data_IF_686141888084
#
_entry.id   IF_686141888084
#
_cell.length_a   1.000
_cell.length_b   1.000
_cell.length_c   1.000
_cell.angle_alpha   90.00
_cell.angle_beta   90.00
_cell.angle_gamma   90.00
#
_symmetry.space_group_name_H-M   'P 1'
#
loop_
_entity.id
_entity.type
_entity.pdbx_description
1 polymer ?
#
# COMPACT_ATOMS: atom_id res chain seq x y z
N UNK A 1 85.90 32.61 -31.91
CA UNK A 1 85.09 32.12 -32.48
C UNK A 1 84.88 30.68 -32.66
N UNK A 2 83.95 30.21 -31.68
CA UNK A 2 82.41 30.15 -31.71
C UNK A 2 81.86 28.50 -32.41
N UNK A 3 81.33 27.94 -31.70
CA UNK A 3 80.32 26.90 -32.22
C UNK A 3 80.06 25.56 -30.70
N UNK A 4 79.45 25.64 -29.92
CA UNK A 4 77.80 25.07 -29.73
C UNK A 4 77.84 24.25 -29.02
N UNK A 5 77.60 23.87 -27.90
CA UNK A 5 77.31 22.20 -27.33
C UNK A 5 75.56 22.24 -27.33
N UNK A 6 75.17 20.68 -27.75
CA UNK A 6 73.96 20.85 -27.24
C UNK A 6 73.81 20.00 -26.49
N UNK A 7 73.19 20.18 -25.46
CA UNK A 7 72.83 19.19 -24.27
C UNK A 7 71.51 18.99 -24.53
N UNK A 8 71.36 17.39 -24.69
CA UNK A 8 70.34 16.49 -24.64
C UNK A 8 70.08 16.19 -23.14
N UNK A 9 69.27 16.24 -22.08
CA UNK A 9 68.62 16.35 -21.04
C UNK A 9 67.98 14.58 -21.59
N UNK A 10 68.17 13.30 -20.58
CA UNK A 10 67.06 12.57 -20.97
C UNK A 10 66.56 12.45 -19.45
N UNK A 11 64.81 12.84 -20.06
CA UNK A 11 64.10 12.29 -18.74
C UNK A 11 63.67 10.96 -18.26
N UNK A 12 64.45 10.31 -16.88
CA UNK A 12 64.55 8.92 -16.51
C UNK A 12 63.06 9.33 -16.08
N UNK A 13 62.02 8.27 -16.41
CA UNK A 13 60.86 8.21 -15.84
C UNK A 13 60.99 6.72 -15.00
N UNK A 14 60.85 7.43 -13.72
CA UNK A 14 61.03 6.63 -12.30
C UNK A 14 59.42 6.03 -12.32
N UNK A 15 58.84 4.65 -12.43
CA UNK A 15 57.92 3.88 -12.46
C UNK A 15 57.75 3.52 -10.55
N UNK A 16 57.69 4.19 -9.43
CA UNK A 16 56.93 3.41 -8.41
C UNK A 16 56.17 2.09 -8.11
N UNK A 17 56.68 1.19 -7.81
CA UNK A 17 55.15 0.27 -8.02
C UNK A 17 54.63 0.17 -6.61
N UNK A 18 53.75 0.81 -6.06
CA UNK A 18 53.20 0.36 -4.54
C UNK A 18 52.34 -0.63 -5.10
N UNK A 19 53.36 -2.01 -3.77
CA UNK A 19 52.88 -3.24 -3.88
C UNK A 19 52.00 -3.21 -2.74
N UNK A 20 50.36 -2.96 -3.00
CA UNK A 20 49.92 -2.71 -1.71
C UNK A 20 49.15 -3.96 -1.38
N UNK A 21 49.78 -4.84 -0.09
CA UNK A 21 48.99 -5.97 0.30
C UNK A 21 47.63 -6.02 0.42
N UNK A 22 46.63 -6.06 -0.22
CA UNK A 22 45.74 -6.12 -0.16
C UNK A 22 45.00 -7.69 0.43
N UNK A 23 44.50 -7.43 1.78
CA UNK A 23 43.93 -8.87 2.38
C UNK A 23 42.33 -9.31 1.73
N UNK A 24 42.05 -10.18 0.77
CA UNK A 24 40.70 -10.53 0.76
C UNK A 24 40.06 -11.11 1.51
N UNK A 25 39.51 -11.02 2.72
CA UNK A 25 38.51 -11.96 3.54
C UNK A 25 37.02 -12.00 2.39
N UNK A 26 36.95 -13.60 2.48
CA UNK A 26 35.85 -14.18 2.32
C UNK A 26 34.78 -14.16 3.05
N UNK A 27 33.94 -12.81 2.90
CA UNK A 27 32.35 -13.09 3.34
C UNK A 27 31.82 -13.13 2.14
N UNK A 28 30.62 -14.18 2.46
CA UNK A 28 29.70 -14.05 1.48
C UNK A 28 28.78 -12.68 2.08
N UNK A 29 28.15 -12.00 1.12
CA UNK A 29 27.67 -10.91 1.11
C UNK A 29 26.03 -11.61 1.37
N UNK A 30 25.65 -11.68 2.46
CA UNK A 30 24.53 -11.95 2.99
C UNK A 30 22.87 -11.02 2.52
N UNK A 31 22.40 -10.44 1.49
CA UNK A 31 21.65 -9.67 1.53
C UNK A 31 20.59 -9.44 2.89
N UNK A 32 20.49 -8.37 3.22
CA UNK A 32 19.56 -7.97 4.33
C UNK A 32 18.30 -8.53 3.63
N UNK A 33 17.48 -9.13 4.53
CA UNK A 33 16.20 -9.56 3.60
C UNK A 33 15.41 -8.60 3.86
N UNK A 34 15.33 -7.67 4.59
CA UNK A 34 15.01 -6.18 5.11
C UNK A 34 15.30 -5.13 3.91
N UNK A 35 16.03 -5.99 2.64
CA UNK A 35 16.30 -4.39 1.57
C UNK A 35 15.40 -5.46 0.28
N UNK A 36 14.30 -5.52 0.42
CA UNK A 36 13.68 -6.10 -0.79
C UNK A 36 13.47 -4.77 -2.42
N UNK A 37 12.88 -5.15 -3.63
CA UNK A 37 12.99 -4.82 -4.27
C UNK A 37 13.10 -2.89 -4.29
N UNK A 38 12.61 -2.49 -4.15
CA UNK A 38 12.77 -0.92 -3.98
C UNK A 38 13.88 -0.14 -2.86
N UNK A 39 14.25 -0.88 -2.34
CA UNK A 39 15.49 -0.24 -1.45
C UNK A 39 14.71 0.71 -0.15
N UNK A 40 13.54 0.59 -0.12
CA UNK A 40 12.86 1.59 0.94
C UNK A 40 12.82 0.81 2.62
N UNK A 41 13.08 1.76 3.59
CA UNK A 41 13.83 1.46 5.29
C UNK A 41 12.22 0.53 5.31
N UNK A 42 12.51 -0.59 6.56
CA UNK A 42 11.30 -0.88 7.48
C UNK A 42 10.34 0.54 7.98
N UNK A 43 9.52 0.34 7.88
CA UNK A 43 9.16 1.44 8.82
C UNK A 43 8.76 1.24 10.53
N UNK A 44 8.88 2.14 11.41
CA UNK A 44 8.43 2.12 12.61
C UNK A 44 6.81 2.40 13.20
N UNK A 45 6.07 1.94 14.22
CA UNK A 45 4.68 1.95 14.50
C UNK A 45 4.79 3.43 14.44
N UNK A 46 5.53 4.84 15.20
CA UNK A 46 5.75 6.06 15.42
C UNK A 46 5.31 6.74 14.10
N UNK A 47 5.27 5.92 12.47
CA UNK A 47 5.44 5.96 11.19
C UNK A 47 4.49 6.16 10.60
N UNK A 48 3.21 5.19 10.98
CA UNK A 48 2.09 5.28 10.67
C UNK A 48 1.22 6.33 9.77
N UNK A 49 0.72 6.60 10.98
CA UNK A 49 0.20 8.11 11.65
C UNK A 49 0.58 9.14 9.93
N UNK A 50 2.16 8.84 9.72
CA UNK A 50 2.39 10.33 8.95
C UNK A 50 2.22 9.18 7.28
N UNK A 51 2.03 7.83 7.60
CA UNK A 51 1.68 7.41 5.71
C UNK A 51 0.16 7.81 5.48
N UNK A 52 -0.84 7.88 6.21
CA UNK A 52 -2.24 8.64 5.86
C UNK A 52 -2.09 9.67 5.07
N UNK A 53 -3.44 9.54 4.29
CA UNK A 53 -3.73 11.16 3.74
C UNK A 53 -4.12 11.71 4.40
N UNK A 54 -4.09 13.09 4.41
CA UNK A 54 -4.73 14.16 5.22
C UNK A 54 -5.85 14.56 4.37
N UNK A 55 -7.17 14.61 5.29
CA UNK A 55 -8.51 15.13 4.78
C UNK A 55 -8.85 16.02 3.73
N UNK A 56 -7.92 16.98 3.13
CA UNK A 56 -7.18 17.62 2.12
C UNK A 56 -7.20 17.01 1.29
N UNK A 57 -6.30 16.02 0.67
CA UNK A 57 -6.19 14.79 -0.25
C UNK A 57 -7.41 14.39 -0.44
N UNK A 58 -8.15 13.47 0.87
CA UNK A 58 -9.15 12.84 0.49
C UNK A 58 -10.68 13.55 -0.70
N UNK A 59 -10.34 14.91 -0.23
CA UNK A 59 -11.28 15.53 -0.69
C UNK A 59 -11.19 15.88 -2.49
N UNK A 60 -9.84 16.48 -2.60
CA UNK A 60 -9.24 16.43 -3.60
C UNK A 60 -9.15 15.04 -4.49
N UNK A 61 -9.02 14.12 -4.10
CA UNK A 61 -9.20 12.36 -4.62
C UNK A 61 -10.65 12.54 -5.17
N UNK A 62 -11.24 12.08 -4.27
CA UNK A 62 -13.13 12.18 -4.48
C UNK A 62 -13.81 13.26 -4.77
N UNK A 63 -13.32 14.45 -5.11
CA UNK A 63 -13.86 15.27 -5.78
C UNK A 63 -14.78 15.80 -4.91
N UNK A 64 -14.88 15.90 -3.19
CA UNK A 64 -15.57 16.61 -2.67
C UNK A 64 -14.63 17.82 -1.89
N UNK A 65 -15.57 17.82 -1.27
CA UNK A 65 -15.02 19.56 -0.82
C UNK A 65 -15.55 19.57 0.81
N UNK A 66 -15.92 18.92 1.47
CA UNK A 66 -16.40 19.30 2.72
C UNK A 66 -16.76 17.54 3.69
N UNK A 67 -16.11 16.60 2.84
CA UNK A 67 -15.43 15.48 3.79
C UNK A 67 -14.83 15.54 5.12
N UNK A 68 -15.08 14.89 6.20
CA UNK A 68 -14.39 14.55 7.58
C UNK A 68 -14.06 13.51 7.73
N UNK A 69 -12.86 13.38 8.52
CA UNK A 69 -12.73 12.50 9.29
C UNK A 69 -13.77 12.18 10.43
N UNK A 70 -14.53 10.70 10.65
CA UNK A 70 -15.61 10.88 11.05
C UNK A 70 -15.34 9.21 12.33
N UNK A 71 -14.01 8.51 11.77
CA UNK A 71 -13.35 7.68 12.55
C UNK A 71 -12.06 7.66 12.12
N UNK A 72 -11.51 6.81 13.50
CA UNK A 72 -9.87 6.78 13.73
C UNK A 72 -10.10 5.60 14.31
N UNK A 73 -9.20 4.62 13.76
CA UNK A 73 -8.76 3.49 14.40
C UNK A 73 -7.40 3.21 15.09
N UNK A 74 -6.94 1.90 15.78
CA UNK A 74 -5.77 1.65 15.86
C UNK A 74 -5.83 -0.05 15.93
N UNK A 75 -7.46 -0.40 15.58
CA UNK A 75 -7.42 -1.60 15.88
C UNK A 75 -7.72 -2.11 14.47
N UNK A 76 -8.36 -3.50 14.72
CA UNK A 76 -8.81 -4.26 13.31
C UNK A 76 -10.22 -4.34 13.62
N UNK A 77 -11.07 -4.12 12.83
CA UNK A 77 -12.62 -4.38 12.85
C UNK A 77 -13.26 -6.35 13.13
N UNK A 78 -14.28 -5.98 13.03
CA UNK A 78 -14.76 -6.96 12.68
C UNK A 78 -16.14 -6.88 12.77
N UNK A 79 -16.61 -7.16 11.42
CA UNK A 79 -17.80 -7.15 10.33
C UNK A 79 -17.54 -8.37 9.85
N UNK A 80 -17.47 -9.73 10.34
CA UNK A 80 -17.59 -11.11 9.47
C UNK A 80 -18.86 -11.55 9.26
N UNK A 81 -19.90 -11.01 10.79
CA UNK A 81 -21.13 -11.60 10.92
C UNK A 81 -22.54 -11.03 10.12
N UNK A 82 -21.69 -9.25 9.41
CA UNK A 82 -22.08 -9.09 9.01
C UNK A 82 -22.49 -9.61 7.45
N UNK A 83 -21.47 -10.17 6.99
CA UNK A 83 -21.68 -10.62 5.52
C UNK A 83 -21.92 -12.37 4.88
N UNK A 84 -22.43 -12.14 4.08
CA UNK A 84 -23.32 -13.81 3.86
C UNK A 84 -22.51 -14.91 3.42
N UNK A 85 -21.01 -14.32 2.82
CA UNK A 85 -19.93 -15.34 2.95
C UNK A 85 -18.92 -14.93 3.43
N UNK A 86 -18.42 -15.29 4.55
CA UNK A 86 -17.57 -14.64 4.86
C UNK A 86 -15.78 -14.41 4.33
N UNK A 87 -16.04 -15.30 3.36
CA UNK A 87 -14.85 -16.02 2.71
C UNK A 87 -14.14 -14.71 1.32
N UNK A 88 -15.37 -14.01 1.22
CA UNK A 88 -15.41 -12.50 1.07
C UNK A 88 -15.21 -11.25 1.71
N UNK A 89 -15.34 -11.71 2.07
CA UNK A 89 -15.56 -10.34 3.98
C UNK A 89 -14.19 -8.91 3.31
N UNK A 90 -12.89 -9.47 3.36
CA UNK A 90 -11.96 -8.55 2.36
C UNK A 90 -12.17 -8.14 1.37
N UNK A 91 -12.95 -8.45 0.30
CA UNK A 91 -13.38 -7.94 -0.68
C UNK A 91 -14.39 -6.79 -0.21
N UNK A 92 -15.00 -6.72 0.62
CA UNK A 92 -16.36 -5.96 0.51
C UNK A 92 -15.52 -4.44 1.96
N UNK A 93 -15.07 -5.06 3.45
CA UNK A 93 -14.68 -4.48 3.87
C UNK A 93 -13.02 -4.59 4.32
N UNK A 94 -12.57 -3.46 4.47
CA UNK A 94 -11.09 -2.93 5.05
C UNK A 94 -10.56 -3.23 6.53
N UNK A 95 -9.46 -3.33 6.69
CA UNK A 95 -8.85 -3.14 8.32
C UNK A 95 -9.82 -4.68 9.02
N UNK A 96 -10.17 -5.82 8.33
CA UNK A 96 -11.33 -6.94 9.11
C UNK A 96 -10.09 -8.18 9.89
N UNK A 97 -10.21 -7.86 11.27
CA UNK A 97 -9.78 -8.93 12.21
C UNK A 97 -10.10 -10.18 11.53
N UNK A 98 -10.78 -10.88 11.11
CA UNK A 98 -10.35 -12.34 10.48
C UNK A 98 -9.87 -12.66 9.40
N UNK A 99 -9.94 -11.22 8.08
CA UNK A 99 -8.97 -11.81 7.34
C UNK A 99 -7.13 -11.13 7.72
N UNK A 100 -7.12 -10.33 8.30
CA UNK A 100 -6.13 -9.73 8.85
C UNK A 100 -5.46 -11.13 9.66
N UNK A 101 -6.02 -12.00 10.87
CA UNK A 101 -5.79 -13.05 11.73
C UNK A 101 -4.80 -13.81 11.87
N UNK A 102 -4.05 -14.09 10.23
CA UNK A 102 -3.44 -15.01 9.96
C UNK A 102 -2.04 -14.30 8.97
N UNK A 103 -1.49 -13.19 9.21
CA UNK A 103 -1.10 -12.18 8.63
C UNK A 103 0.48 -11.70 9.47
N UNK A 104 0.28 -11.77 10.47
CA UNK A 104 1.90 -11.84 11.58
C UNK A 104 1.35 -10.16 11.44
N UNK A 105 0.26 -9.23 11.36
CA UNK A 105 0.70 -7.55 11.39
C UNK A 105 0.68 -7.47 13.22
N UNK A 106 1.42 -6.56 13.13
CA UNK A 106 1.65 -6.01 14.62
C UNK A 106 1.17 -4.31 14.96
N UNK A 107 0.63 -4.15 14.06
CA UNK A 107 -0.12 -2.48 14.24
C UNK A 107 -0.59 -1.90 12.71
N UNK A 108 -2.20 -1.46 13.20
CA UNK A 108 -2.97 -0.92 12.04
C UNK A 108 -2.94 0.62 12.44
N UNK A 109 -3.29 1.73 11.38
CA UNK A 109 -4.01 2.82 11.47
C UNK A 109 -5.18 2.69 10.55
N UNK A 110 -6.21 2.88 10.54
CA UNK A 110 -7.33 3.03 9.88
C UNK A 110 -8.02 4.34 10.29
N UNK A 111 -9.07 4.88 9.15
CA UNK A 111 -9.63 6.44 9.15
C UNK A 111 -10.61 5.95 7.81
N UNK A 112 -12.39 6.19 8.19
CA UNK A 112 -13.18 6.63 7.80
C UNK A 112 -13.16 7.97 7.65
N UNK A 113 -13.44 8.41 6.30
CA UNK A 113 -14.03 10.09 5.96
C UNK A 113 -14.89 9.89 5.00
N UNK A 114 -16.26 10.98 5.22
CA UNK A 114 -17.43 11.58 4.31
C UNK A 114 -17.75 12.20 4.59
N UNK A 115 -19.09 13.06 4.10
CA UNK A 115 -19.27 14.29 4.17
C UNK A 115 -20.22 14.43 5.53
N UNK A 116 -20.82 15.43 6.60
CA UNK A 116 -21.00 15.26 7.72
C UNK A 116 -23.07 14.76 7.31
N UNK A 117 -23.37 14.56 6.31
CA UNK A 117 -24.67 14.55 6.41
C UNK A 117 -24.98 12.70 6.35
N UNK A 118 -26.28 12.54 6.30
CA UNK A 118 -26.23 10.91 6.64
C UNK A 118 -26.56 10.12 4.91
N UNK A 119 -26.64 11.21 4.16
CA UNK A 119 -26.62 11.09 2.82
C UNK A 119 -25.51 11.73 1.66
N UNK A 120 -24.51 11.00 2.57
CA UNK A 120 -23.19 11.48 1.80
C UNK A 120 -22.74 10.67 0.29
N UNK A 121 -22.49 11.79 -0.44
CA UNK A 121 -21.93 11.84 -1.88
C UNK A 121 -20.73 10.89 -1.80
N UNK A 122 -19.96 10.91 -0.88
CA UNK A 122 -18.68 10.20 -0.98
C UNK A 122 -18.20 9.47 0.41
N UNK A 123 -17.79 8.27 0.57
CA UNK A 123 -17.30 7.53 1.71
C UNK A 123 -16.06 6.50 1.40
N UNK A 124 -14.85 7.14 1.87
CA UNK A 124 -13.42 6.99 1.90
C UNK A 124 -13.07 6.14 3.41
N UNK A 125 -12.49 4.46 3.18
CA UNK A 125 -11.29 4.24 3.85
C UNK A 125 -9.96 4.17 3.42
N UNK A 126 -9.19 4.24 4.34
CA UNK A 126 -7.45 4.37 4.23
C UNK A 126 -6.90 3.64 5.72
N UNK A 127 -6.44 1.90 5.11
CA UNK A 127 -5.61 1.40 6.30
C UNK A 127 -4.20 1.44 5.62
N UNK A 128 -3.72 1.67 6.80
CA UNK A 128 -2.23 1.31 7.03
C UNK A 128 -1.82 0.07 7.79
N UNK A 129 -1.38 -1.10 7.26
CA UNK A 129 -1.14 -2.27 8.09
C UNK A 129 0.43 -2.56 8.15
N UNK A 130 1.14 -2.61 9.22
CA UNK A 130 2.52 -2.79 9.49
C UNK A 130 2.73 -3.96 9.70
N UNK A 131 3.87 -4.95 9.27
CA UNK A 131 4.58 -6.15 9.64
C UNK A 131 5.97 -6.23 9.54
N UNK A 132 6.71 -7.41 10.39
CA UNK A 132 7.67 -7.40 11.17
C UNK A 132 8.91 -7.46 9.42
N UNK A 133 8.34 -7.52 8.59
CA UNK A 133 9.33 -7.96 7.32
C UNK A 133 8.69 -7.93 5.86
N UNK A 134 9.43 -6.83 5.16
CA UNK A 134 8.56 -6.87 4.09
C UNK A 134 7.89 -8.16 2.94
N UNK A 135 8.48 -9.35 3.32
CA UNK A 135 7.78 -10.00 2.41
C UNK A 135 6.59 -10.67 3.40
N UNK A 136 6.08 -10.63 4.66
CA UNK A 136 5.13 -10.42 5.49
C UNK A 136 3.54 -9.81 5.22
N UNK A 137 3.80 -8.26 4.31
CA UNK A 137 3.52 -7.75 3.90
C UNK A 137 2.98 -8.09 2.38
N UNK A 138 4.07 -8.33 1.30
CA UNK A 138 3.81 -9.29 0.00
C UNK A 138 2.97 -10.04 0.13
N UNK A 139 3.68 -11.16 1.17
CA UNK A 139 2.77 -12.27 1.28
C UNK A 139 1.09 -12.21 1.62
N UNK A 140 0.93 -10.84 2.24
CA UNK A 140 -0.75 -10.74 2.41
C UNK A 140 -1.13 -10.00 1.12
N UNK A 141 -0.63 -9.44 0.57
CA UNK A 141 -1.55 -8.72 -0.43
C UNK A 141 -1.82 -10.09 -1.55
N UNK A 142 -0.67 -11.00 -1.62
CA UNK A 142 -0.54 -11.88 -2.42
C UNK A 142 -1.57 -13.07 -1.97
N UNK A 143 -1.73 -13.35 -1.09
CA UNK A 143 -3.21 -13.88 -0.22
C UNK A 143 -4.48 -13.16 -0.43
N UNK A 144 -4.85 -11.77 -0.08
CA UNK A 144 -5.49 -11.11 -0.68
C UNK A 144 -6.28 -11.18 -2.09
N UNK A 145 -5.37 -10.96 -2.73
CA UNK A 145 -5.33 -11.13 -4.82
C UNK A 145 -5.91 -12.54 -4.56
N UNK A 146 -5.56 -13.59 -4.14
CA UNK A 146 -6.56 -14.51 -4.39
C UNK A 146 -7.57 -15.14 -3.77
N UNK A 147 -8.15 -14.14 -2.29
CA UNK A 147 -9.18 -14.55 -2.38
C UNK A 147 -10.00 -13.56 -2.80
N UNK A 148 -9.76 -12.23 -3.21
CA UNK A 148 -10.68 -11.43 -4.11
C UNK A 148 -10.86 -12.03 -5.62
N UNK A 149 -10.06 -12.78 -6.22
CA UNK A 149 -10.56 -13.29 -7.02
C UNK A 149 -11.34 -14.57 -7.19
N UNK A 150 -11.50 -15.05 -6.07
CA UNK A 150 -11.96 -16.23 -6.16
C UNK A 150 -13.74 -15.54 -5.74
N UNK A 151 -14.11 -14.20 -5.28
CA UNK A 151 -15.24 -13.92 -4.89
C UNK A 151 -15.79 -13.11 -6.47
N UNK A 152 -14.68 -12.50 -7.48
CA UNK A 152 -15.27 -12.02 -8.45
C UNK A 152 -16.44 -12.77 -9.06
N UNK A 153 -16.90 -11.82 -9.34
CA UNK A 153 -18.71 -12.43 -10.62
C UNK A 153 -19.75 -13.19 -9.77
N UNK A 154 -19.45 -12.67 -8.54
CA UNK A 154 -20.70 -12.87 -6.83
C UNK A 154 -20.70 -11.82 -6.25
N UNK A 155 -22.43 -12.34 -5.84
CA UNK A 155 -22.91 -11.30 -4.91
C UNK A 155 -23.25 -11.50 -3.67
N UNK A 156 -22.65 -10.49 -2.31
CA UNK A 156 -22.71 -10.99 -1.32
C UNK A 156 -23.63 -10.27 -0.61
N UNK A 157 -24.49 -10.64 0.28
CA UNK A 157 -25.54 -9.50 0.98
C UNK A 157 -25.09 -9.20 2.47
N UNK A 158 -24.70 -7.93 2.38
CA UNK A 158 -24.88 -7.64 3.46
C UNK A 158 -25.39 -7.11 4.80
N UNK A 159 -25.66 -7.08 6.10
CA UNK A 159 -26.95 -6.97 7.33
C UNK A 159 -25.85 -6.47 8.11
N UNK A 160 -25.84 -4.97 8.72
CA UNK A 160 -25.52 -4.56 9.81
C UNK A 160 -26.34 -4.31 10.83
N UNK A 161 -27.25 -5.17 10.79
CA UNK A 161 -28.41 -5.32 12.13
C UNK A 161 -29.58 -3.81 11.87
N UNK A 162 -29.13 -3.11 10.79
CA UNK A 162 -29.69 -1.74 10.75
C UNK A 162 -30.49 -1.61 8.95
N UNK A 163 -29.46 -2.22 8.09
CA UNK A 163 -29.61 -2.22 6.81
C UNK A 163 -29.07 -3.69 5.96
N UNK A 164 -29.95 -3.60 4.84
CA UNK A 164 -29.46 -5.03 4.50
C UNK A 164 -29.36 -4.78 2.66
N UNK A 165 -28.39 -5.14 2.70
CA UNK A 165 -28.17 -4.86 0.72
C UNK A 165 -27.17 -5.92 0.08
N UNK A 166 -27.43 -5.97 -1.06
CA UNK A 166 -26.36 -6.88 -1.86
C UNK A 166 -25.26 -6.26 -2.71
N UNK A 167 -24.69 -6.81 -2.86
CA UNK A 167 -23.03 -5.82 -3.40
C UNK A 167 -23.03 -7.17 -4.64
N UNK A 168 -22.78 -7.03 -5.82
CA UNK A 168 -22.16 -7.38 -6.70
C UNK A 168 -20.57 -6.90 -6.79
N UNK A 169 -19.64 -8.62 -6.91
CA UNK A 169 -17.98 -7.79 -6.66
C UNK A 169 -17.62 -8.39 -8.00
N UNK A 170 -17.09 -7.39 -8.78
CA UNK A 170 -16.68 -7.17 -9.60
C UNK A 170 -14.97 -8.59 -10.14
N UNK A 171 -14.95 -8.82 -11.07
CA UNK A 171 -13.50 -9.47 -11.44
C UNK A 171 -12.33 -8.78 -10.59
N UNK A 172 -11.57 -8.99 -9.73
CA UNK A 172 -10.31 -8.61 -9.59
C UNK A 172 -8.98 -8.13 -9.89
N UNK A 173 -8.65 -6.91 -10.45
CA UNK A 173 -7.88 -6.78 -11.23
C UNK A 173 -6.18 -6.74 -10.84
N UNK A 174 -5.11 -7.13 -11.24
CA UNK A 174 -3.94 -6.87 -10.74
C UNK A 174 -3.06 -6.08 -11.77
N UNK A 175 -3.11 -4.94 -11.45
CA UNK A 175 -1.60 -3.99 -12.35
C UNK A 175 -0.42 -3.66 -11.33
N UNK A 176 0.78 -3.67 -12.34
CA UNK A 176 1.90 -3.29 -11.33
C UNK A 176 2.02 -4.59 -10.43
N UNK A 177 1.97 -3.71 -9.09
CA UNK A 177 1.65 -4.13 -7.90
C UNK A 177 0.37 -3.93 -6.99
N UNK A 178 -0.47 -3.63 -7.60
CA UNK A 178 -2.51 -3.02 -7.45
C UNK A 178 -2.77 -3.91 -7.49
N UNK A 179 -3.48 -4.68 -6.23
CA UNK A 179 -4.78 -5.03 -6.43
C UNK A 179 -5.71 -4.25 -6.10
N UNK A 180 -7.11 -4.55 -6.92
CA UNK A 180 -8.18 -3.50 -7.44
C UNK A 180 -9.09 -4.30 -7.63
N UNK A 181 -10.77 -4.25 -7.12
CA UNK A 181 -11.95 -4.89 -7.39
C UNK A 181 -13.01 -3.37 -7.11
N UNK A 182 -13.87 -4.03 -7.82
CA UNK A 182 -15.16 -3.03 -7.51
C UNK A 182 -16.18 -3.61 -7.26
N UNK A 183 -16.85 -3.15 -6.00
CA UNK A 183 -18.06 -3.52 -5.82
C UNK A 183 -19.03 -2.62 -5.70
N UNK A 184 -20.20 -2.83 -6.64
CA UNK A 184 -21.27 -2.34 -6.74
C UNK A 184 -22.60 -2.85 -5.95
N UNK A 185 -23.38 -1.96 -5.14
CA UNK A 185 -24.84 -2.40 -4.47
C UNK A 185 -25.91 -2.32 -5.64
N UNK A 186 -26.16 -3.09 -5.13
CA UNK A 186 -28.25 -3.22 -5.87
C UNK A 186 -29.10 -2.38 -5.18
N UNK A 187 -29.78 -2.11 -6.30
CA UNK A 187 -30.81 -1.34 -6.10
C UNK A 187 -30.21 0.40 -5.86
N UNK A 188 -28.90 1.08 -5.68
CA UNK A 188 -28.64 1.93 -5.12
C UNK A 188 -28.29 3.11 -5.85
N UNK A 189 -29.31 3.11 -6.99
CA UNK A 189 -29.00 4.18 -7.99
C UNK A 189 -27.56 4.51 -8.70
N UNK A 190 -26.78 3.90 -8.43
CA UNK A 190 -25.23 3.51 -8.97
C UNK A 190 -24.01 3.97 -7.93
N UNK A 191 -24.48 3.52 -6.64
CA UNK A 191 -23.81 3.57 -5.81
C UNK A 191 -22.26 2.34 -5.71
N UNK A 192 -21.39 2.75 -6.13
CA UNK A 192 -20.29 1.84 -6.17
C UNK A 192 -18.99 1.74 -5.09
N UNK A 193 -17.90 1.06 -4.94
CA UNK A 193 -17.03 1.21 -4.35
C UNK A 193 -15.71 0.49 -4.99
N UNK A 194 -14.60 1.08 -5.28
CA UNK A 194 -13.24 0.63 -5.81
C UNK A 194 -12.80 0.23 -4.58
N UNK A 195 -12.55 -0.92 -4.69
CA UNK A 195 -11.21 -1.09 -3.13
C UNK A 195 -10.03 -1.47 -4.01
N UNK A 196 -8.78 -0.93 -3.27
CA UNK A 196 -7.45 -1.15 -3.70
C UNK A 196 -6.30 -1.50 -2.46
N UNK A 197 -5.22 -2.19 -2.99
CA UNK A 197 -4.78 -2.38 -1.83
C UNK A 197 -3.37 -2.91 -2.98
N UNK A 198 -2.06 -2.44 -2.29
CA UNK A 198 -0.67 -2.58 -2.21
C UNK A 198 0.40 -2.67 -1.04
N UNK A 199 1.49 -3.31 -1.00
CA UNK A 199 2.14 -3.27 -0.29
C UNK A 199 3.52 -2.29 -1.02
N UNK A 200 4.78 -1.72 0.36
CA UNK A 200 5.73 -0.56 0.29
C UNK A 200 6.49 -1.27 1.65
N UNK A 201 7.73 -1.23 1.50
CA UNK A 201 8.24 -1.66 2.69
C UNK A 201 7.82 -2.76 3.70
N UNK A 202 7.42 -3.14 5.00
CA UNK A 202 6.96 -3.93 5.73
C UNK A 202 5.76 -3.24 5.97
N UNK A 203 4.66 -2.45 5.15
CA UNK A 203 3.15 -2.12 5.16
C UNK A 203 2.47 -2.93 3.83
N UNK A 204 1.43 -3.35 4.18
CA UNK A 204 0.41 -2.84 3.23
C UNK A 204 -0.25 -1.64 3.43
N UNK A 205 -0.96 -1.32 2.53
CA UNK A 205 -2.22 0.35 2.12
C UNK A 205 -3.17 -0.38 1.55
N UNK A 206 -4.15 -0.05 2.14
CA UNK A 206 -5.36 -0.16 1.45
C UNK A 206 -6.13 1.21 1.49
N UNK A 207 -7.19 1.11 0.75
CA UNK A 207 -8.33 2.33 0.57
C UNK A 207 -9.77 1.28 -0.17
N UNK A 208 -10.55 2.25 0.50
CA UNK A 208 -12.28 1.76 -0.48
C UNK A 208 -12.59 3.26 -0.28
N UNK A 209 -12.81 3.28 -1.78
CA UNK A 209 -13.14 4.56 -2.35
C UNK A 209 -14.44 4.34 -3.01
N UNK A 210 -16.12 5.07 -1.90
CA UNK A 210 -17.23 4.99 -2.53
C UNK A 210 -17.72 5.77 -3.06
N UNK A 211 -18.32 6.04 -3.82
CA UNK A 211 -18.91 7.48 -4.91
C UNK A 211 -20.33 7.05 -6.19
N UNK A 212 -20.70 7.70 -6.21
CA UNK A 212 -21.91 7.50 -7.74
C UNK A 212 -20.91 7.54 -8.82
N UNK A 213 -20.60 6.85 -9.55
CA UNK A 213 -19.99 7.23 -10.70
C UNK A 213 -18.12 6.45 -10.35
N UNK A 214 -17.79 6.17 -9.57
CA UNK A 214 -16.34 5.93 -8.90
C UNK A 214 -15.48 5.29 -10.44
N UNK A 215 -14.41 5.58 -10.19
CA UNK A 215 -13.45 5.53 -11.24
C UNK A 215 -11.58 4.86 -10.76
N UNK A 216 -11.06 5.63 -10.48
CA UNK A 216 -9.79 5.27 -10.03
C UNK A 216 -9.59 5.59 -8.47
N UNK A 217 -10.60 6.43 -7.96
CA UNK A 217 -10.06 6.91 -6.70
C UNK A 217 -9.59 6.12 -5.79
N UNK A 218 -9.64 4.97 -5.40
CA UNK A 218 -9.43 3.61 -4.61
C UNK A 218 -7.91 3.73 -5.08
N UNK A 219 -7.88 3.07 -6.73
CA UNK A 219 -6.39 3.24 -6.78
C UNK A 219 -5.20 4.55 -6.18
N UNK A 220 -5.76 5.40 -6.47
CA UNK A 220 -5.35 7.07 -6.52
C UNK A 220 -4.82 7.37 -5.19
N UNK A 221 -5.74 6.92 -4.03
CA UNK A 221 -5.33 7.08 -2.72
C UNK A 221 -4.24 5.87 -2.51
N UNK A 222 -4.38 4.57 -2.70
CA UNK A 222 -3.39 3.54 -2.75
C UNK A 222 -2.09 3.76 -3.06
N UNK A 223 -1.42 4.80 -4.27
CA UNK A 223 -0.63 5.33 -4.78
C UNK A 223 0.09 6.03 -4.06
N UNK A 224 -1.04 6.82 -3.45
CA UNK A 224 -0.30 8.11 -2.25
C UNK A 224 0.33 7.54 -0.94
N UNK A 225 -0.85 6.48 -0.69
CA UNK A 225 -0.09 5.94 0.41
C UNK A 225 1.22 5.49 0.39
N UNK A 226 1.00 4.29 -0.51
CA UNK A 226 2.41 3.97 -1.11
C UNK A 226 3.51 5.13 -1.34
N UNK A 227 3.09 6.02 -1.94
CA UNK A 227 4.09 7.25 -2.00
C UNK A 227 5.08 7.96 -0.96
N UNK A 228 3.39 7.83 0.54
CA UNK A 228 4.02 8.75 2.02
C UNK A 228 4.69 8.00 2.34
N UNK A 229 4.57 6.61 2.50
CA UNK A 229 5.31 5.39 3.31
C UNK A 229 7.02 5.23 2.56
N UNK A 230 6.83 5.10 1.55
CA UNK A 230 8.11 5.27 0.86
C UNK A 230 8.87 6.14 1.09
N UNK A 231 8.55 7.31 1.49
CA UNK A 231 9.08 8.47 2.10
C UNK A 231 9.86 8.89 3.36
N UNK A 232 9.20 7.63 4.68
CA UNK A 232 9.52 8.25 5.69
C UNK A 232 10.96 7.22 6.18
#
# INVERSE_FOLDING_TARGET
MTARLRTGAALALTLVVVSGCTTTVTGVPVRNADSGPTGVQPLRPSQLDDVLLSIDRLNEISGATDMEVVLEGEEMSDNSEAVSDPDCLGSIFGAEDQVYRLSDWTDVRDQVAREPDDDNDHWVEQTVVRYATQAQALDFVEKSTSAWRDCGGFSVAVDDGTTSSIWEIDDAVVDDDMLTQVIAQEDSDGWECQHAMSAVANVSVEAIACAFGISDEGTTMVRALVANAARR
#
